data_IF_234411168245
#
_entry.id   IF_234411168245
#
_cell.length_a   1.000
_cell.length_b   1.000
_cell.length_c   1.000
_cell.angle_alpha   90.00
_cell.angle_beta   90.00
_cell.angle_gamma   90.00
#
_symmetry.space_group_name_H-M   'P 1'
#
loop_
_entity.id
_entity.type
_entity.pdbx_description
1 polymer ?
#
# COMPACT_ATOMS: atom_id res chain seq x y z
N UNK A 1 -9.60 18.91 -0.36
CA UNK A 1 -8.60 18.02 -1.32
C UNK A 1 -9.70 16.88 -1.93
N UNK A 2 -10.50 16.87 -1.67
CA UNK A 2 -10.99 15.67 -1.63
C UNK A 2 -11.42 14.54 -1.60
N UNK A 3 -10.05 14.17 -0.66
CA UNK A 3 -9.87 12.69 -0.03
C UNK A 3 -10.85 12.60 1.35
N UNK A 4 -11.44 11.28 1.49
CA UNK A 4 -11.64 10.88 2.69
C UNK A 4 -10.66 9.30 3.15
N UNK A 5 -10.09 9.83 3.82
CA UNK A 5 -8.59 8.50 4.50
C UNK A 5 -7.80 9.10 3.28
N UNK A 6 -7.67 7.63 3.00
CA UNK A 6 -6.05 8.36 1.74
C UNK A 6 -6.55 7.67 -0.05
N UNK A 7 -5.83 7.96 -0.41
CA UNK A 7 -6.24 7.06 -1.89
C UNK A 7 -6.95 5.83 -1.95
N UNK A 8 -6.29 5.02 -1.24
CA UNK A 8 -6.68 3.69 -1.25
C UNK A 8 -7.89 3.18 -0.95
N UNK A 9 -8.43 4.28 0.41
CA UNK A 9 -9.46 4.08 0.97
C UNK A 9 -10.60 4.74 0.17
N UNK A 10 -10.50 5.50 -0.88
CA UNK A 10 -11.22 6.68 -1.30
C UNK A 10 -12.23 5.23 -2.26
N UNK A 11 -12.08 4.43 -2.95
CA UNK A 11 -12.75 3.31 -3.68
C UNK A 11 -14.19 3.07 -2.58
N UNK A 12 -13.93 2.78 -1.28
CA UNK A 12 -14.84 2.04 -0.47
C UNK A 12 -15.62 3.26 -0.01
N UNK A 13 -15.16 4.77 0.03
CA UNK A 13 -15.60 5.62 1.12
C UNK A 13 -16.75 6.54 -0.53
N UNK A 14 -16.71 6.42 -1.00
CA UNK A 14 -17.32 6.94 -2.32
C UNK A 14 -18.78 6.06 -2.68
N UNK A 15 -17.97 4.60 -2.73
CA UNK A 15 -19.51 3.81 -2.34
C UNK A 15 -20.44 3.76 -1.63
N UNK A 16 -19.84 3.74 0.06
CA UNK A 16 -20.34 4.51 0.72
C UNK A 16 -21.27 5.48 0.89
N UNK A 17 -20.86 6.93 0.50
CA UNK A 17 -21.38 8.42 0.96
C UNK A 17 -22.89 8.19 -0.38
N UNK A 18 -22.17 7.33 -1.61
CA UNK A 18 -23.24 7.64 -2.97
C UNK A 18 -24.37 6.61 -2.58
N UNK A 19 -24.36 5.61 -1.71
CA UNK A 19 -25.40 5.06 -1.07
C UNK A 19 -26.19 4.88 0.21
N UNK A 20 -25.45 6.19 1.59
CA UNK A 20 -25.89 7.05 2.45
C UNK A 20 -26.44 8.01 2.27
N UNK A 21 -26.84 9.25 1.12
CA UNK A 21 -27.01 10.62 1.32
C UNK A 21 -28.09 11.03 2.09
N UNK A 22 -28.70 10.05 2.43
CA UNK A 22 -30.20 10.72 4.04
C UNK A 22 -29.54 11.14 5.21
N UNK A 23 -27.72 10.67 5.62
CA UNK A 23 -27.63 10.72 6.43
C UNK A 23 -26.54 11.82 6.74
N UNK A 24 -25.92 12.93 5.44
CA UNK A 24 -24.80 13.87 6.09
C UNK A 24 -25.46 14.99 5.27
N UNK A 25 -26.87 15.09 5.23
CA UNK A 25 -27.57 16.17 5.17
C UNK A 25 -27.18 17.03 6.06
N UNK A 26 -27.53 18.13 6.37
CA UNK A 26 -27.06 19.39 5.49
C UNK A 26 -25.72 19.37 4.88
N UNK A 27 -24.83 18.71 5.40
CA UNK A 27 -23.31 18.62 5.27
C UNK A 27 -23.21 18.42 3.36
N UNK A 28 -23.39 19.21 2.75
CA UNK A 28 -22.95 18.82 1.56
C UNK A 28 -21.29 18.38 0.99
N UNK A 29 -21.06 16.90 0.81
CA UNK A 29 -20.03 16.22 0.22
C UNK A 29 -20.05 16.47 -1.20
N UNK A 30 -18.59 17.58 -1.68
CA UNK A 30 -18.37 17.26 -3.02
C UNK A 30 -18.26 15.82 -3.71
N UNK A 31 -19.33 15.00 -4.37
CA UNK A 31 -18.76 14.22 -4.53
C UNK A 31 -17.94 14.37 -6.02
N UNK A 32 -18.18 15.67 -7.11
CA UNK A 32 -17.31 15.26 -8.31
C UNK A 32 -15.85 15.85 -7.71
N UNK A 33 -15.37 16.67 -6.58
CA UNK A 33 -14.52 16.59 -6.03
C UNK A 33 -13.64 15.25 -5.66
N UNK A 34 -14.23 14.44 -4.95
CA UNK A 34 -13.75 13.33 -4.39
C UNK A 34 -13.61 12.17 -6.03
N UNK A 35 -14.14 12.16 -6.75
CA UNK A 35 -14.36 11.23 -7.76
C UNK A 35 -12.98 12.14 -8.52
N UNK A 36 -12.66 13.14 -9.20
CA UNK A 36 -11.50 13.66 -9.64
C UNK A 36 -10.41 13.37 -8.74
N UNK A 37 -10.23 13.22 -7.33
CA UNK A 37 -8.88 12.70 -6.73
C UNK A 37 -8.48 11.33 -7.21
N UNK A 38 -10.07 10.27 -6.89
CA UNK A 38 -9.79 8.85 -7.50
C UNK A 38 -9.41 8.50 -9.05
N UNK A 39 -9.82 9.43 -9.94
CA UNK A 39 -10.24 9.38 -11.59
C UNK A 39 -8.28 9.55 -11.62
N UNK A 40 -7.95 10.40 -11.21
CA UNK A 40 -6.33 10.54 -12.06
C UNK A 40 -5.56 10.25 -11.21
N UNK A 41 -5.68 9.86 -10.34
CA UNK A 41 -4.52 8.76 -9.23
C UNK A 41 -3.85 7.38 -10.61
N UNK A 42 -2.82 7.18 -10.44
CA UNK A 42 -2.19 6.01 -11.09
C UNK A 42 -1.84 4.58 -10.15
N UNK A 43 -3.03 3.79 -10.23
CA UNK A 43 -2.97 3.00 -9.49
C UNK A 43 -1.81 1.71 -10.30
N UNK A 44 -1.24 1.23 -9.25
CA UNK A 44 -0.39 -0.09 -9.83
C UNK A 44 -0.56 -0.89 -9.12
N UNK A 45 -1.65 -1.22 -7.94
CA UNK A 45 -1.76 -2.05 -7.39
C UNK A 45 -3.28 -3.11 -7.79
N UNK A 46 -3.44 -4.30 -7.91
CA UNK A 46 -5.05 -4.95 -8.16
C UNK A 46 -5.83 -4.72 -7.41
N UNK A 47 -5.62 -4.92 -6.37
CA UNK A 47 -6.81 -4.43 -5.33
C UNK A 47 -7.14 -2.95 -4.93
N UNK A 48 -6.00 -2.22 -5.35
CA UNK A 48 -6.73 -0.78 -5.34
C UNK A 48 -7.49 -1.03 -6.65
N UNK A 49 -7.07 -1.46 -7.57
CA UNK A 49 -7.78 -0.82 -8.90
C UNK A 49 -9.25 -1.47 -8.39
N UNK A 50 -9.39 -2.85 -7.69
CA UNK A 50 -10.65 -3.91 -7.93
C UNK A 50 -11.75 -2.95 -6.67
N UNK A 51 -10.97 -2.20 -5.79
CA UNK A 51 -11.84 -1.37 -4.74
C UNK A 51 -12.20 -0.24 -5.53
N UNK A 52 -11.90 0.46 -6.45
CA UNK A 52 -11.78 2.04 -6.80
C UNK A 52 -12.67 1.89 -8.53
N UNK A 53 -13.00 0.78 -8.98
CA UNK A 53 -13.38 0.40 -10.34
C UNK A 53 -14.94 1.01 -10.04
N UNK A 54 -15.87 -0.18 -8.89
CA UNK A 54 -17.08 0.10 -8.86
C UNK A 54 -17.72 1.47 -8.63
N UNK A 55 -17.16 2.24 -7.97
CA UNK A 55 -17.54 3.75 -8.41
C UNK A 55 -17.58 4.70 -9.34
N UNK A 56 -15.82 4.29 -9.80
CA UNK A 56 -15.87 4.67 -11.38
C UNK A 56 -16.78 4.40 -12.28
N UNK A 57 -17.51 3.46 -12.82
CA UNK A 57 -18.38 3.01 -13.21
C UNK A 57 -19.67 3.24 -12.82
N UNK A 58 -20.24 4.15 -11.82
CA UNK A 58 -21.36 4.69 -11.37
C UNK A 58 -21.95 2.89 -10.47
N UNK A 59 -20.92 2.40 -10.12
CA UNK A 59 -21.49 1.20 -8.98
C UNK A 59 -21.39 0.91 -7.92
N UNK A 60 -21.87 -0.04 -7.03
CA UNK A 60 -21.03 0.12 -5.58
C UNK A 60 -21.31 -1.76 -5.44
N UNK A 61 -21.02 -2.33 -4.56
CA UNK A 61 -21.26 -3.37 -3.79
C UNK A 61 -22.54 -3.85 -3.19
N UNK A 62 -23.65 -3.14 -3.47
CA UNK A 62 -25.26 -3.28 -3.31
C UNK A 62 -25.52 -3.19 -4.54
N UNK A 63 -24.87 -3.34 -5.78
CA UNK A 63 -25.57 -3.18 -7.26
C UNK A 63 -25.07 -5.02 -7.67
N UNK A 64 -23.81 -5.61 -6.64
CA UNK A 64 -23.84 -6.65 -7.38
C UNK A 64 -25.02 -8.02 -7.45
N UNK A 65 -25.83 -7.90 -6.33
CA UNK A 65 -26.97 -9.28 -6.79
C UNK A 65 -27.51 -8.95 -7.98
N UNK A 66 -27.77 -7.36 -8.58
CA UNK A 66 -28.59 -7.50 -9.81
C UNK A 66 -27.16 -7.31 -11.18
N UNK A 67 -26.31 -7.62 -10.85
CA UNK A 67 -25.55 -7.80 -12.55
C UNK A 67 -26.07 -9.02 -13.55
N UNK A 68 -26.19 -8.25 -14.49
CA UNK A 68 -26.69 -9.17 -15.34
C UNK A 68 -25.56 -9.98 -16.40
N UNK A 69 -25.45 -11.17 -16.15
CA UNK A 69 -24.53 -11.86 -17.15
C UNK A 69 -25.07 -11.81 -18.39
N UNK A 70 -24.77 -11.15 -19.10
CA UNK A 70 -24.64 -11.18 -20.54
C UNK A 70 -23.25 -11.20 -20.95
N UNK A 71 -22.32 -12.42 -21.34
CA UNK A 71 -21.46 -12.23 -21.83
C UNK A 71 -20.92 -10.80 -23.19
N UNK A 72 -20.42 -10.16 -22.56
CA UNK A 72 -19.91 -8.52 -23.95
C UNK A 72 -18.30 -9.23 -24.07
N UNK A 73 -18.56 -9.76 -25.30
CA UNK A 73 -17.17 -10.29 -25.56
C UNK A 73 -16.79 -8.18 -26.05
N UNK A 74 -15.89 -7.89 -24.62
CA UNK A 74 -15.32 -6.85 -25.17
C UNK A 74 -13.65 -7.50 -25.32
N UNK A 75 -13.55 -7.54 -26.94
CA UNK A 75 -12.03 -7.07 -27.32
C UNK A 75 -11.27 -6.21 -26.65
N UNK A 76 -10.41 -5.82 -25.85
CA UNK A 76 -9.92 -4.71 -24.93
C UNK A 76 -8.65 -4.77 -25.95
N UNK A 77 -8.20 -3.89 -27.14
CA UNK A 77 -6.95 -3.65 -27.82
C UNK A 77 -6.24 -3.49 -26.69
N UNK A 78 -5.46 -4.26 -26.52
CA UNK A 78 -4.17 -3.89 -26.11
C UNK A 78 -3.17 -3.16 -26.63
N UNK A 79 -3.24 -1.76 -26.01
CA UNK A 79 -2.13 -0.27 -26.46
C UNK A 79 -0.74 -0.92 -26.61
N UNK A 80 -0.25 -0.84 -27.72
CA UNK A 80 0.87 -1.74 -27.20
C UNK A 80 1.75 -0.13 -27.39
N UNK A 81 2.64 0.38 -26.07
CA UNK A 81 3.33 0.72 -25.64
C UNK A 81 4.56 0.68 -24.60
N UNK A 82 5.62 -0.09 -25.03
CA UNK A 82 6.43 -0.31 -24.16
C UNK A 82 7.42 0.79 -23.82
N UNK A 83 7.62 1.93 -23.00
CA UNK A 83 8.02 2.75 -22.93
C UNK A 83 10.19 2.21 -23.42
N UNK A 84 10.89 2.67 -23.87
CA UNK A 84 12.25 2.50 -24.54
C UNK A 84 13.01 2.64 -23.28
N UNK A 85 14.08 1.36 -22.61
CA UNK A 85 14.21 1.35 -21.55
C UNK A 85 15.42 2.57 -20.63
N UNK A 86 14.65 2.98 -20.05
CA UNK A 86 15.33 4.24 -19.49
C UNK A 86 17.14 4.16 -19.34
N UNK A 87 17.66 4.94 -19.51
CA UNK A 87 19.08 4.50 -18.81
C UNK A 87 19.15 3.91 -17.30
N UNK A 88 20.08 3.31 -16.95
CA UNK A 88 20.42 2.82 -15.77
C UNK A 88 20.31 3.71 -14.69
N UNK A 89 19.25 4.46 -14.04
CA UNK A 89 19.55 5.27 -12.51
C UNK A 89 20.38 4.84 -11.60
N UNK A 90 20.88 5.71 -10.71
CA UNK A 90 22.20 5.52 -10.45
C UNK A 90 21.39 4.51 -8.91
N UNK A 91 22.08 3.91 -8.53
CA UNK A 91 22.00 2.93 -6.77
C UNK A 91 21.26 4.33 -5.87
N UNK A 92 20.29 3.49 -5.45
CA UNK A 92 20.12 4.66 -3.91
C UNK A 92 20.43 4.01 -2.57
N UNK A 93 20.91 4.98 -1.62
CA UNK A 93 20.93 4.26 -0.36
C UNK A 93 19.86 4.65 0.36
N UNK A 94 19.15 3.84 1.19
CA UNK A 94 18.39 3.58 1.66
C UNK A 94 18.65 2.94 3.77
N UNK A 95 18.22 4.05 4.70
CA UNK A 95 18.11 3.70 6.38
C UNK A 95 16.90 2.93 6.38
N UNK A 96 17.54 1.69 6.99
CA UNK A 96 16.50 0.64 7.61
C UNK A 96 16.23 0.79 9.06
N UNK A 97 15.19 1.03 9.82
CA UNK A 97 15.57 0.63 11.21
C UNK A 97 14.14 -0.02 11.72
N UNK A 98 14.55 -1.04 12.64
CA UNK A 98 13.79 -1.74 13.50
C UNK A 98 13.92 -1.59 14.88
N UNK A 99 12.45 -1.96 15.17
CA UNK A 99 12.51 -1.22 16.81
C UNK A 99 10.94 -2.29 17.42
N UNK A 100 11.45 -2.00 18.25
CA UNK A 100 10.50 -3.07 19.25
C UNK A 100 10.32 -2.05 20.46
N UNK A 101 9.74 -1.21 20.85
CA UNK A 101 9.43 -0.43 22.54
C UNK A 101 8.33 -1.31 23.49
N UNK A 102 7.64 -2.36 22.69
CA UNK A 102 6.58 -3.03 23.33
C UNK A 102 6.85 -3.57 24.74
N UNK A 103 7.56 -4.73 24.40
CA UNK A 103 8.06 -5.87 25.43
C UNK A 103 9.82 -6.14 24.91
N UNK A 104 10.84 -6.44 26.06
CA UNK A 104 12.38 -6.87 25.74
C UNK A 104 12.50 -5.87 24.09
N UNK A 105 13.20 -4.46 24.96
CA UNK A 105 13.61 -3.35 24.06
C UNK A 105 14.80 -3.40 23.06
N UNK A 106 14.49 -3.47 21.65
CA UNK A 106 15.45 -3.19 20.67
C UNK A 106 15.41 -2.58 19.33
N UNK A 107 16.64 -1.99 19.55
CA UNK A 107 16.65 -0.87 17.85
C UNK A 107 17.82 -1.24 17.26
N UNK A 108 17.54 -1.76 15.81
CA UNK A 108 18.88 -1.57 15.32
C UNK A 108 18.40 -1.42 14.08
N UNK A 109 19.79 -0.53 13.23
CA UNK A 109 19.61 0.30 11.92
C UNK A 109 20.95 -0.21 11.34
N UNK A 110 20.65 0.00 9.84
CA UNK A 110 21.54 -0.50 8.73
C UNK A 110 21.41 0.11 7.69
N UNK A 111 22.21 0.80 6.77
CA UNK A 111 22.42 1.41 5.76
C UNK A 111 22.20 0.26 4.19
N UNK A 112 21.34 0.46 3.15
CA UNK A 112 21.48 -1.00 2.24
C UNK A 112 21.26 0.05 1.32
N UNK A 113 22.69 -0.50 -0.07
CA UNK A 113 22.49 -0.08 -1.27
C UNK A 113 21.79 -0.83 -2.17
N UNK A 114 20.86 -0.18 -3.36
CA UNK A 114 19.72 -0.79 -3.87
C UNK A 114 19.57 -0.43 -5.10
N UNK A 115 19.34 -0.78 -6.47
CA UNK A 115 18.83 -0.19 -7.91
C UNK A 115 17.76 0.92 -7.57
N UNK A 116 17.96 1.70 -7.98
CA UNK A 116 17.07 2.96 -8.69
C UNK A 116 15.78 2.21 -8.68
N UNK A 117 14.24 2.65 -8.16
CA UNK A 117 13.03 2.39 -8.02
C UNK A 117 12.67 0.71 -7.48
N UNK A 118 13.72 0.20 -6.71
CA UNK A 118 13.31 -1.19 -6.18
C UNK A 118 12.46 -1.18 -4.86
N UNK A 119 11.67 -1.82 -4.35
CA UNK A 119 10.29 -1.79 -3.47
C UNK A 119 11.05 -2.33 -1.76
N UNK A 120 10.62 -1.58 -1.10
CA UNK A 120 10.73 -1.70 0.46
C UNK A 120 11.43 -3.28 0.78
N UNK A 121 10.27 -4.35 0.24
CA UNK A 121 10.87 -5.01 0.21
C UNK A 121 11.89 -5.72 -0.35
N UNK A 122 12.75 -5.14 -1.22
CA UNK A 122 13.97 -5.31 -2.08
C UNK A 122 15.18 -4.62 -0.54
N UNK A 123 14.67 -3.96 -0.46
CA UNK A 123 15.47 -3.41 0.56
C UNK A 123 15.99 -4.29 1.98
N UNK A 124 14.70 -4.44 2.35
CA UNK A 124 14.36 -5.58 3.57
C UNK A 124 15.11 -6.86 3.00
N UNK A 125 15.24 -7.60 1.98
CA UNK A 125 16.24 -8.47 1.43
C UNK A 125 17.72 -8.17 1.56
N UNK A 126 18.28 -6.80 1.42
CA UNK A 126 19.67 -6.28 0.64
C UNK A 126 20.41 -6.48 2.60
N UNK A 127 19.12 -5.77 3.64
CA UNK A 127 19.64 -5.44 4.97
C UNK A 127 20.04 -6.94 5.17
N UNK A 128 18.84 -7.81 5.00
CA UNK A 128 18.94 -9.20 5.39
C UNK A 128 19.93 -10.25 5.07
N UNK A 129 20.72 -10.12 3.87
CA UNK A 129 21.63 -10.04 3.28
C UNK A 129 23.16 -9.61 3.96
N UNK A 130 23.15 -8.82 4.82
CA UNK A 130 24.13 -7.90 5.27
C UNK A 130 24.03 -8.30 6.45
N UNK A 131 23.28 -8.35 7.13
CA UNK A 131 23.37 -9.09 8.50
C UNK A 131 22.08 -9.45 9.15
N UNK A 132 22.39 -11.21 8.57
CA UNK A 132 20.81 -12.15 8.68
C UNK A 132 20.46 -12.44 9.93
N UNK A 133 21.38 -12.28 11.02
CA UNK A 133 21.04 -12.20 12.57
C UNK A 133 19.70 -11.06 13.10
N UNK A 134 19.97 -10.37 12.12
CA UNK A 134 19.27 -9.13 12.91
C UNK A 134 18.07 -8.43 12.05
N UNK A 135 18.31 -8.64 10.70
CA UNK A 135 17.20 -8.68 9.67
C UNK A 135 16.39 -9.61 9.09
N UNK A 136 16.54 -10.81 9.71
CA UNK A 136 15.90 -11.79 9.29
C UNK A 136 14.45 -10.88 9.14
N UNK A 137 13.25 -11.59 8.46
CA UNK A 137 11.88 -11.44 7.97
C UNK A 137 11.19 -12.78 7.66
N UNK A 138 10.21 -12.50 8.33
CA UNK A 138 9.08 -13.50 7.11
C UNK A 138 8.12 -12.42 6.68
N UNK A 139 6.90 -13.30 5.28
CA UNK A 139 6.28 -12.29 4.76
C UNK A 139 5.01 -13.74 4.56
N UNK A 140 4.12 -13.15 4.13
CA UNK A 140 2.50 -13.97 4.04
C UNK A 140 2.25 -13.72 2.68
N UNK A 141 2.04 -14.13 1.58
CA UNK A 141 1.33 -13.06 0.64
C UNK A 141 -0.17 -12.85 0.48
N UNK A 142 -0.23 -12.23 1.02
CA UNK A 142 -2.45 -11.44 0.63
C UNK A 142 -2.89 -10.81 -0.96
N UNK A 143 -3.51 -10.86 -0.70
CA UNK A 143 -4.59 -10.13 -1.67
C UNK A 143 -3.88 -8.77 -2.20
N UNK A 144 -3.12 -7.82 -0.94
CA UNK A 144 -2.76 -6.47 -1.53
C UNK A 144 -1.09 -6.56 -1.40
N UNK A 145 -0.70 -7.93 -1.64
CA UNK A 145 0.88 -7.80 -1.95
C UNK A 145 1.72 -8.70 -0.53
N UNK A 146 2.98 -8.71 -0.64
CA UNK A 146 3.66 -9.35 0.85
C UNK A 146 3.47 -8.69 2.05
N UNK A 147 2.90 -9.02 2.97
CA UNK A 147 2.33 -8.91 4.51
C UNK A 147 3.53 -9.08 5.09
N UNK A 148 4.11 -8.31 5.99
CA UNK A 148 5.44 -8.47 6.95
C UNK A 148 4.98 -9.36 8.17
N UNK A 149 5.30 -10.42 8.15
CA UNK A 149 4.61 -11.28 9.55
C UNK A 149 5.39 -11.48 10.54
N UNK A 150 7.14 -10.98 10.55
CA UNK A 150 7.84 -11.32 11.61
C UNK A 150 9.30 -10.69 11.34
N UNK A 151 9.92 -9.66 12.21
CA UNK A 151 11.37 -9.24 12.03
C UNK A 151 12.29 -9.62 12.99
N UNK A 152 13.27 -9.97 13.15
CA UNK A 152 13.74 -10.25 13.90
C UNK A 152 13.54 -11.78 14.75
N UNK A 153 12.83 -12.35 14.57
CA UNK A 153 12.54 -13.52 14.95
C UNK A 153 11.30 -13.35 16.09
N UNK A 154 10.60 -11.70 15.89
CA UNK A 154 9.62 -11.34 16.50
C UNK A 154 8.25 -11.18 15.15
N UNK A 155 6.64 -11.99 15.85
CA UNK A 155 6.29 -12.17 15.07
C UNK A 155 5.17 -11.20 15.78
N UNK A 156 4.40 -10.58 14.39
CA UNK A 156 2.94 -10.49 14.95
C UNK A 156 1.61 -11.42 15.52
N UNK A 157 1.23 -10.94 16.47
CA UNK A 157 -0.31 -11.92 16.38
C UNK A 157 -1.51 -11.02 17.10
N UNK A 158 -2.26 -11.75 16.03
CA UNK A 158 -4.01 -11.20 16.08
C UNK A 158 -4.61 -11.21 17.45
N UNK A 159 -4.47 -12.20 18.30
CA UNK A 159 -4.90 -12.38 19.62
C UNK A 159 -4.29 -10.80 20.69
N UNK A 160 -2.80 -11.14 20.37
CA UNK A 160 -2.09 -9.45 20.85
C UNK A 160 -2.35 -8.47 20.25
N UNK A 161 -2.93 -8.03 19.30
CA UNK A 161 -3.06 -6.76 18.58
C UNK A 161 -1.89 -6.27 18.06
N UNK A 162 -0.85 -7.53 18.14
CA UNK A 162 0.56 -6.67 17.71
C UNK A 162 1.06 -6.74 16.17
N UNK A 163 1.40 -6.29 15.59
CA UNK A 163 2.15 -5.87 13.95
C UNK A 163 3.08 -5.23 13.67
N UNK A 164 4.17 -5.48 12.59
CA UNK A 164 5.14 -4.40 12.19
C UNK A 164 4.20 -3.13 11.52
N UNK A 165 4.34 -2.30 11.89
CA UNK A 165 4.50 -0.99 11.30
C UNK A 165 5.14 -0.25 10.56
N UNK A 166 5.10 0.01 9.46
CA UNK A 166 6.25 0.95 8.37
C UNK A 166 5.45 2.17 8.11
N UNK A 167 6.92 3.05 8.37
CA UNK A 167 7.53 4.86 8.40
C UNK A 167 8.21 5.13 7.94
N UNK A 168 8.00 6.24 7.25
CA UNK A 168 9.37 7.02 6.53
C UNK A 168 9.36 8.06 7.47
N UNK A 169 10.31 8.47 7.60
CA UNK A 169 10.59 9.16 9.12
C UNK A 169 9.60 8.80 10.32
N UNK A 170 8.63 9.80 10.06
CA UNK A 170 7.52 10.15 11.08
C UNK A 170 5.95 9.40 10.43
N UNK A 171 6.24 9.58 9.35
CA UNK A 171 4.83 9.28 8.75
C UNK A 171 4.50 7.83 8.48
N UNK A 172 3.38 7.05 8.51
CA UNK A 172 3.44 5.58 8.36
C UNK A 172 2.98 5.71 6.63
N UNK A 173 3.82 4.78 6.33
CA UNK A 173 3.76 4.21 5.22
C UNK A 173 1.79 3.60 4.78
N UNK A 174 1.33 4.43 3.55
CA UNK A 174 0.50 4.33 2.82
C UNK A 174 -0.06 2.70 1.70
N UNK A 175 1.59 2.06 1.47
CA UNK A 175 1.76 1.24 0.50
C UNK A 175 2.45 0.25 1.37
N UNK A 176 2.15 -1.26 0.99
CA UNK A 176 2.88 -2.36 1.53
C UNK A 176 3.94 -2.46 1.34
N UNK A 177 4.70 -3.17 1.55
CA UNK A 177 6.70 -3.42 1.42
C UNK A 177 6.73 -3.78 0.17
N UNK A 178 5.64 -4.53 -0.83
CA UNK A 178 5.88 -5.18 -2.00
C UNK A 178 5.41 -3.87 -3.31
N UNK A 179 5.34 -2.86 -2.82
CA UNK A 179 4.69 -1.75 -3.44
C UNK A 179 5.57 -0.32 -3.78
N UNK A 180 5.55 -0.10 -2.38
CA UNK A 180 6.76 1.32 -1.74
C UNK A 180 7.46 1.22 -2.25
N UNK A 181 7.79 2.34 -3.09
CA UNK A 181 9.60 2.49 -3.55
C UNK A 181 10.14 3.61 -2.81
N UNK A 182 10.75 3.30 -1.74
CA UNK A 182 11.89 4.38 -0.96
C UNK A 182 12.81 5.65 -2.06
N UNK A 183 13.03 6.49 -1.53
CA UNK A 183 13.68 7.33 -2.05
C UNK A 183 15.22 7.02 -1.86
N UNK A 184 15.91 7.69 -2.47
CA UNK A 184 17.65 8.39 -1.70
C UNK A 184 17.91 8.75 -0.77
N UNK A 185 18.58 8.09 0.71
CA UNK A 185 18.60 8.52 1.74
C UNK A 185 17.26 8.57 2.64
N UNK A 186 15.88 8.05 2.15
CA UNK A 186 15.41 8.20 2.85
C UNK A 186 15.31 7.22 4.27
N UNK A 187 14.81 7.31 5.19
CA UNK A 187 14.74 6.57 6.63
C UNK A 187 13.68 5.93 6.62
N UNK A 188 13.15 5.01 6.65
CA UNK A 188 12.60 3.45 6.45
C UNK A 188 12.67 2.97 8.28
N UNK A 189 11.39 3.07 8.89
CA UNK A 189 11.24 2.44 10.21
C UNK A 189 10.47 1.59 10.10
N UNK A 190 10.63 0.15 10.61
CA UNK A 190 9.55 -0.78 10.66
C UNK A 190 9.42 -1.15 12.22
N UNK A 191 8.14 -0.46 13.20
CA UNK A 191 8.34 -0.55 14.43
C UNK A 191 7.17 -1.20 14.92
N UNK A 192 7.45 -2.59 16.13
CA UNK A 192 6.87 -3.39 16.42
C UNK A 192 5.43 -2.15 16.96
N UNK A 193 4.28 -2.37 17.14
CA UNK A 193 3.50 -1.48 17.49
C UNK A 193 1.98 -2.87 17.68
N UNK A 194 1.11 -2.05 18.28
CA UNK A 194 -0.39 -2.63 18.25
C UNK A 194 -1.54 -1.47 17.85
N UNK A 195 -2.64 -2.33 17.18
CA UNK A 195 -3.53 -2.09 16.72
C UNK A 195 -5.15 -1.90 17.94
#
# INVERSE_FOLDING_TARGET
NGMIGNIYSMGLALQALETSSEFYAPRKWDRAQAFSVVYNHDYQQPMAMAQVLPPLVGKSYLNAGRLGCAATNAMWGVPGAHPAPLPPAAPITVQLSITNTLKNYFHYSTSVCVPDSSTLLQVMKEARKEKPDIFCFQTEQTTWGPYVTSIHGLAANTTERTYWQFFSCWSPLQEGVGTYKPKNWEHIQAIFSTY
#
